data_IF_777208622643
#
_entry.id   IF_777208622643
#
_cell.length_a   1.000
_cell.length_b   1.000
_cell.length_c   1.000
_cell.angle_alpha   90.00
_cell.angle_beta   90.00
_cell.angle_gamma   90.00
#
_symmetry.space_group_name_H-M   'P 1'
#
loop_
_entity.id
_entity.type
_entity.pdbx_description
1 polymer ?
#
# COMPACT_ATOMS: atom_id res chain seq x y z
N UNK A 1 -17.48 53.36 -4.62
CA UNK A 1 -17.77 52.80 -3.58
C UNK A 1 -18.47 51.15 -4.23
N UNK A 2 -16.70 50.36 -4.06
CA UNK A 2 -16.99 49.46 -2.81
C UNK A 2 -18.10 47.77 -3.01
N UNK A 3 -17.62 46.63 -2.75
CA UNK A 3 -15.94 46.15 -2.56
C UNK A 3 -16.39 44.94 -2.41
N UNK A 4 -15.13 44.02 -3.02
CA UNK A 4 -14.80 42.78 -3.15
C UNK A 4 -15.40 42.31 -1.30
N UNK A 5 -15.86 40.99 -2.09
CA UNK A 5 -16.24 39.97 -0.72
C UNK A 5 -15.30 38.92 -0.35
N UNK A 6 -14.52 39.51 0.30
CA UNK A 6 -13.36 38.72 1.31
C UNK A 6 -14.12 37.48 1.83
N UNK A 7 -13.53 35.83 1.04
CA UNK A 7 -13.54 34.18 1.75
C UNK A 7 -12.32 33.88 1.84
N UNK A 8 -11.21 34.42 2.81
CA UNK A 8 -10.14 33.31 2.83
C UNK A 8 -10.62 32.05 4.18
N UNK A 9 -10.39 31.02 3.24
CA UNK A 9 -10.41 29.79 4.03
C UNK A 9 -8.89 30.14 5.22
N UNK A 10 -9.04 29.36 6.23
CA UNK A 10 -7.98 29.57 7.28
C UNK A 10 -7.27 28.10 7.32
N UNK A 11 -6.10 27.84 6.98
CA UNK A 11 -5.58 26.63 7.33
C UNK A 11 -4.98 26.74 8.50
N UNK A 12 -4.84 25.40 9.44
CA UNK A 12 -4.70 25.22 10.33
C UNK A 12 -2.95 25.24 10.35
N UNK A 13 -2.26 26.32 11.22
CA UNK A 13 -0.91 26.32 11.43
C UNK A 13 -0.33 25.17 12.21
N UNK A 14 0.80 24.61 11.87
CA UNK A 14 1.47 23.71 12.93
C UNK A 14 2.24 24.61 14.36
N UNK A 15 1.48 24.42 15.55
CA UNK A 15 1.45 24.59 16.92
C UNK A 15 3.12 23.98 17.25
N UNK A 16 3.89 24.40 17.44
CA UNK A 16 5.38 24.72 18.33
C UNK A 16 5.45 23.09 18.63
N UNK A 17 6.14 21.71 18.25
CA UNK A 17 6.39 21.32 19.27
C UNK A 17 7.79 21.80 20.41
N UNK A 18 7.77 21.24 21.09
CA UNK A 18 8.60 21.98 22.59
C UNK A 18 10.37 21.46 21.90
N UNK A 19 11.05 21.55 21.88
CA UNK A 19 12.36 20.86 21.64
C UNK A 19 12.66 20.79 23.39
N UNK A 20 13.15 19.39 23.82
CA UNK A 20 13.75 19.47 24.36
C UNK A 20 13.69 17.44 25.43
N UNK A 21 14.27 16.53 24.15
CA UNK A 21 14.43 15.26 24.87
C UNK A 21 15.74 15.18 25.02
N UNK A 22 16.43 15.03 26.39
CA UNK A 22 18.10 15.14 26.18
C UNK A 22 18.24 13.44 25.98
N UNK A 23 18.91 13.04 25.05
CA UNK A 23 19.49 11.97 24.91
C UNK A 23 20.63 11.79 25.40
N UNK A 24 21.09 11.66 27.05
CA UNK A 24 22.55 11.82 27.37
C UNK A 24 23.08 10.35 26.48
N UNK A 25 24.13 10.68 25.68
CA UNK A 25 24.90 9.70 25.10
C UNK A 25 25.85 8.92 26.09
N UNK A 26 25.54 7.73 26.44
CA UNK A 26 26.48 6.85 27.04
C UNK A 26 27.97 6.37 26.19
N UNK A 27 28.93 6.95 26.85
CA UNK A 27 30.42 6.97 26.41
C UNK A 27 30.76 5.40 26.21
N UNK A 28 31.05 4.91 24.93
CA UNK A 28 31.55 3.85 24.05
C UNK A 28 33.27 4.39 23.79
N UNK A 29 34.28 3.38 24.99
CA UNK A 29 35.25 3.82 24.58
C UNK A 29 35.65 2.80 23.55
N UNK A 30 36.59 3.35 22.42
CA UNK A 30 37.00 2.70 21.57
C UNK A 30 38.33 2.32 21.75
N UNK A 31 38.72 1.49 21.85
CA UNK A 31 40.46 1.11 21.53
C UNK A 31 40.73 0.84 20.42
N UNK A 32 41.88 1.64 19.81
CA UNK A 32 42.61 1.67 18.50
C UNK A 32 43.76 0.47 18.72
N UNK A 33 43.56 -1.10 17.79
CA UNK A 33 44.98 -0.82 17.18
C UNK A 33 44.44 -2.44 16.65
N UNK A 34 44.73 -2.26 15.05
CA UNK A 34 45.27 -3.29 14.82
C UNK A 34 45.63 -2.52 12.85
N UNK A 35 46.78 -2.33 12.32
CA UNK A 35 46.94 -1.90 11.22
C UNK A 35 46.40 -3.07 9.96
N UNK A 36 45.80 -2.35 8.64
CA UNK A 36 45.80 -3.27 7.74
C UNK A 36 45.10 -2.44 6.59
N UNK A 37 46.07 -2.26 5.31
CA UNK A 37 45.64 -1.31 4.53
C UNK A 37 44.52 -0.80 4.09
N UNK A 38 44.41 0.45 4.00
CA UNK A 38 43.04 1.05 3.44
C UNK A 38 43.31 1.18 2.05
N UNK A 39 42.18 0.73 1.55
CA UNK A 39 42.44 1.04 0.27
C UNK A 39 41.23 1.95 0.12
N UNK A 40 41.69 3.53 0.03
CA UNK A 40 41.11 4.81 0.28
C UNK A 40 39.92 4.39 -1.00
N UNK A 41 38.47 4.47 -0.57
CA UNK A 41 37.24 4.73 -1.22
C UNK A 41 37.33 6.23 -1.21
N UNK A 42 37.55 7.18 -2.23
CA UNK A 42 37.42 8.40 -2.54
C UNK A 42 35.86 8.84 -2.74
N UNK A 43 35.13 9.55 -1.39
CA UNK A 43 34.03 9.92 -1.59
C UNK A 43 33.62 10.11 -3.53
N UNK A 44 32.92 9.51 -4.20
CA UNK A 44 32.28 10.24 -4.90
C UNK A 44 31.65 12.04 -4.68
N UNK A 45 32.34 12.84 -4.88
CA UNK A 45 31.18 14.08 -4.74
C UNK A 45 30.24 13.85 -5.38
N UNK A 46 29.04 13.66 -5.55
CA UNK A 46 27.87 13.66 -5.82
C UNK A 46 27.76 15.33 -5.87
N UNK A 47 27.40 15.60 -7.49
CA UNK A 47 27.25 17.06 -7.74
C UNK A 47 26.07 17.70 -7.08
N UNK A 48 26.66 18.56 -5.44
CA UNK A 48 25.36 19.14 -5.14
C UNK A 48 24.34 20.15 -5.89
N UNK A 49 22.75 19.25 -6.14
CA UNK A 49 21.87 19.73 -6.80
C UNK A 49 21.37 21.45 -6.63
N UNK A 50 22.07 22.24 -8.07
CA UNK A 50 21.31 23.24 -7.60
C UNK A 50 20.01 23.99 -7.70
N UNK A 51 19.70 24.10 -5.73
CA UNK A 51 18.59 23.96 -5.37
C UNK A 51 17.79 25.51 -5.49
N UNK A 52 16.82 25.68 -6.12
CA UNK A 52 16.07 27.45 -6.15
C UNK A 52 15.41 27.35 -5.38
N UNK A 53 15.00 28.19 -4.51
CA UNK A 53 14.05 28.40 -3.29
C UNK A 53 12.30 29.51 -3.83
N UNK A 54 11.75 28.34 -3.38
CA UNK A 54 10.73 29.11 -3.70
C UNK A 54 9.43 29.74 -2.10
N UNK A 55 8.41 29.92 -2.54
CA UNK A 55 7.73 30.65 -1.36
C UNK A 55 7.33 28.94 -0.80
N UNK A 56 7.62 28.27 0.41
CA UNK A 56 7.16 27.00 0.61
C UNK A 56 7.51 25.63 0.47
N UNK A 57 8.74 25.84 -0.86
CA UNK A 57 8.90 24.82 -1.67
C UNK A 57 11.04 25.38 -1.79
N UNK A 58 11.77 24.02 -2.16
CA UNK A 58 12.64 24.40 -3.22
C UNK A 58 12.44 22.85 -4.24
N UNK A 59 13.25 23.63 -5.02
CA UNK A 59 13.28 22.82 -6.50
C UNK A 59 14.83 22.86 -7.38
N UNK A 60 15.15 21.69 -7.64
CA UNK A 60 16.09 21.53 -8.46
C UNK A 60 16.28 20.71 -9.62
N UNK A 61 16.71 21.38 -11.17
CA UNK A 61 16.80 20.49 -12.07
C UNK A 61 17.84 19.44 -12.20
N UNK A 62 16.89 17.94 -12.35
CA UNK A 62 18.27 16.89 -11.92
C UNK A 62 18.36 16.32 -13.31
N UNK A 63 20.02 16.68 -13.92
CA UNK A 63 20.36 16.42 -15.10
C UNK A 63 20.86 15.00 -15.11
N UNK A 64 19.90 14.03 -15.92
CA UNK A 64 19.69 12.73 -15.60
C UNK A 64 20.33 13.00 -16.71
N UNK A 65 21.80 11.72 -17.38
CA UNK A 65 22.28 11.57 -18.52
C UNK A 65 21.38 10.72 -19.15
N UNK A 66 21.56 11.23 -20.42
CA UNK A 66 20.98 10.92 -21.55
C UNK A 66 21.13 9.01 -22.02
N UNK A 67 22.30 9.24 -21.39
CA UNK A 67 23.28 7.56 -21.49
C UNK A 67 24.26 7.53 -20.28
N UNK A 68 24.08 6.11 -20.16
CA UNK A 68 24.58 5.88 -19.21
C UNK A 68 24.34 4.47 -18.26
N UNK A 69 24.96 3.86 -17.50
CA UNK A 69 24.75 2.41 -17.05
C UNK A 69 23.63 2.38 -16.25
N UNK A 70 22.20 2.09 -16.69
CA UNK A 70 21.13 2.38 -15.76
C UNK A 70 21.64 1.85 -14.50
N UNK A 71 20.57 2.37 -13.52
CA UNK A 71 20.92 2.48 -11.92
C UNK A 71 20.09 1.16 -11.71
N UNK A 72 19.17 0.36 -12.32
CA UNK A 72 19.04 -1.18 -12.37
C UNK A 72 18.70 -2.06 -13.54
N UNK A 73 19.23 -2.84 -13.40
CA UNK A 73 19.31 -3.76 -14.73
C UNK A 73 17.78 -4.72 -14.53
N UNK A 74 17.57 -4.77 -15.63
CA UNK A 74 15.81 -6.33 -15.77
C UNK A 74 16.85 -7.47 -15.12
N UNK A 75 16.37 -7.95 -14.45
CA UNK A 75 16.42 -8.75 -13.69
C UNK A 75 15.36 -10.36 -14.84
N UNK A 76 15.94 -11.30 -15.61
CA UNK A 76 14.65 -11.61 -16.25
C UNK A 76 13.95 -12.83 -15.77
N UNK A 77 12.97 -13.39 -15.84
CA UNK A 77 11.74 -14.36 -15.19
C UNK A 77 13.13 -15.79 -15.22
N UNK A 78 13.74 -15.80 -16.63
CA UNK A 78 15.24 -17.32 -16.49
C UNK A 78 15.92 -17.24 -15.38
N UNK A 79 16.10 -15.69 -14.58
CA UNK A 79 17.40 -15.93 -13.58
C UNK A 79 16.40 -15.74 -12.37
N UNK A 80 15.24 -14.96 -12.03
CA UNK A 80 14.66 -14.49 -10.85
C UNK A 80 13.43 -15.43 -10.69
N UNK A 81 13.49 -16.64 -11.16
CA UNK A 81 12.13 -17.42 -11.71
C UNK A 81 10.54 -16.81 -11.01
N UNK A 82 10.57 -15.75 -11.09
CA UNK A 82 9.55 -14.44 -11.18
C UNK A 82 9.06 -14.52 -12.08
N UNK A 83 7.75 -15.51 -12.25
CA UNK A 83 6.63 -15.55 -13.85
C UNK A 83 5.23 -14.94 -13.38
N UNK A 84 5.55 -13.79 -12.32
CA UNK A 84 4.07 -13.30 -12.16
C UNK A 84 3.67 -12.01 -12.76
N UNK A 85 2.35 -12.41 -13.35
CA UNK A 85 2.31 -11.26 -14.06
C UNK A 85 0.48 -11.06 -13.79
N UNK A 86 0.51 -9.80 -12.87
CA UNK A 86 -1.04 -8.77 -13.17
C UNK A 86 -1.77 -8.34 -13.80
N UNK A 87 -2.73 -9.41 -14.88
CA UNK A 87 -3.22 -8.78 -15.81
C UNK A 87 -4.51 -8.51 -15.51
N UNK A 88 -5.16 -7.20 -16.61
CA UNK A 88 -6.60 -6.79 -15.73
C UNK A 88 -6.95 -6.87 -17.41
N UNK A 89 -7.78 -7.50 -17.87
CA UNK A 89 -8.65 -7.75 -19.21
C UNK A 89 -9.48 -5.68 -19.04
N UNK A 90 -9.72 -5.75 -20.90
CA UNK A 90 -9.95 -4.28 -21.21
C UNK A 90 -11.60 -4.30 -20.33
N UNK A 91 -12.98 -5.40 -20.17
CA UNK A 91 -13.80 -5.86 -20.08
C UNK A 91 -14.37 -5.01 -18.73
N UNK A 92 -13.02 -6.14 -17.71
CA UNK A 92 -12.95 -5.13 -16.11
C UNK A 92 -12.43 -3.91 -16.26
N UNK A 93 -11.59 -3.42 -16.62
CA UNK A 93 -10.97 -2.25 -16.88
C UNK A 93 -12.25 -0.86 -17.05
N UNK A 94 -12.99 -1.45 -18.29
CA UNK A 94 -14.28 -0.83 -18.90
C UNK A 94 -15.26 -0.48 -17.70
N UNK A 95 -15.34 -1.67 -16.76
CA UNK A 95 -16.52 -2.38 -15.77
C UNK A 95 -16.40 -1.08 -14.79
N UNK A 96 -15.09 -1.05 -14.24
CA UNK A 96 -14.49 -0.51 -13.21
C UNK A 96 -13.36 0.19 -13.32
N UNK A 97 -13.30 1.10 -13.80
CA UNK A 97 -12.09 2.01 -13.76
C UNK A 97 -11.09 2.21 -12.90
N UNK A 98 -11.22 2.21 -11.35
CA UNK A 98 -10.63 1.64 -10.44
C UNK A 98 -9.67 0.93 -10.23
N UNK A 99 -9.78 -0.34 -11.07
CA UNK A 99 -8.62 -1.29 -11.43
C UNK A 99 -7.71 -0.60 -12.03
N UNK A 100 -8.11 0.51 -12.69
CA UNK A 100 -6.33 1.03 -13.80
C UNK A 100 -5.19 1.20 -12.72
N UNK A 101 -5.76 1.41 -11.18
CA UNK A 101 -5.02 1.93 -10.43
C UNK A 101 -4.05 1.20 -10.21
N UNK A 102 -3.78 -0.08 -10.52
CA UNK A 102 -2.87 -1.59 -10.18
C UNK A 102 -2.98 -2.10 -8.73
N UNK A 103 -2.78 -3.25 -8.87
CA UNK A 103 -2.56 -3.81 -7.79
C UNK A 103 -1.21 -3.70 -6.64
N UNK A 104 -0.66 -3.96 -5.66
CA UNK A 104 -0.18 -3.82 -4.72
C UNK A 104 1.38 -5.31 -4.68
N UNK A 105 1.88 -4.62 -4.06
CA UNK A 105 3.23 -6.03 -3.32
C UNK A 105 3.40 -5.45 -2.02
N UNK A 106 3.44 -6.75 -1.42
CA UNK A 106 4.44 -6.40 0.05
C UNK A 106 5.73 -7.32 -0.24
N UNK A 107 6.69 -6.48 0.97
CA UNK A 107 8.18 -7.18 1.22
C UNK A 107 8.71 -7.00 2.47
N UNK A 108 9.19 -8.80 3.44
CA UNK A 108 9.09 -8.85 4.40
C UNK A 108 10.06 -10.51 4.29
N UNK A 109 10.61 -10.67 5.17
CA UNK A 109 11.12 -11.96 5.47
C UNK A 109 10.05 -12.80 6.25
N UNK A 110 9.02 -13.39 5.88
CA UNK A 110 8.31 -14.10 6.45
C UNK A 110 8.56 -15.08 7.05
N UNK A 111 9.76 -15.94 6.68
CA UNK A 111 10.25 -17.35 7.21
C UNK A 111 11.31 -16.74 8.33
N UNK A 112 11.98 -15.64 8.45
CA UNK A 112 12.98 -14.95 9.36
C UNK A 112 13.96 -16.06 8.41
N UNK A 113 14.30 -16.18 7.87
CA UNK A 113 15.60 -16.64 7.07
C UNK A 113 16.74 -15.38 6.31
N UNK A 114 16.67 -14.29 6.95
CA UNK A 114 16.99 -13.04 6.74
C UNK A 114 17.50 -12.61 5.23
N UNK A 115 16.29 -13.30 4.02
CA UNK A 115 15.55 -13.04 2.66
C UNK A 115 14.55 -12.03 2.68
N UNK A 116 14.55 -11.08 1.89
CA UNK A 116 13.71 -10.24 2.05
C UNK A 116 12.46 -10.83 0.67
N UNK A 117 11.49 -11.25 1.37
CA UNK A 117 10.91 -11.94 -0.11
C UNK A 117 9.28 -11.33 -0.40
N UNK A 118 8.77 -11.54 -1.60
CA UNK A 118 7.86 -10.87 -1.96
C UNK A 118 6.27 -11.35 -2.42
N UNK A 119 5.18 -10.85 -1.65
CA UNK A 119 3.91 -11.10 -1.77
C UNK A 119 3.48 -9.82 -2.77
N UNK A 120 2.69 -10.53 -4.16
CA UNK A 120 2.25 -9.66 -5.03
C UNK A 120 0.57 -10.21 -5.07
N UNK A 121 0.24 -8.88 -5.41
CA UNK A 121 -1.51 -8.79 -5.41
C UNK A 121 -1.89 -9.20 -6.78
N UNK A 122 -2.56 -9.69 -7.37
CA UNK A 122 -3.46 -9.72 -8.49
C UNK A 122 -4.88 -9.28 -8.30
N UNK A 123 -5.29 -8.71 -9.45
CA UNK A 123 -6.41 -7.67 -9.77
C UNK A 123 -7.22 -9.41 -10.38
N UNK A 124 -6.75 -10.16 -11.15
CA UNK A 124 -7.57 -10.96 -11.79
C UNK A 124 -7.36 -12.33 -11.46
N UNK A 125 -6.80 -12.94 -10.90
CA UNK A 125 -6.52 -14.59 -10.37
C UNK A 125 -6.36 -14.91 -9.08
N UNK A 126 -5.08 -15.37 -8.69
CA UNK A 126 -4.46 -15.46 -7.40
C UNK A 126 -3.67 -14.43 -7.26
N UNK A 127 -3.20 -13.94 -5.81
CA UNK A 127 -2.03 -13.50 -5.69
C UNK A 127 -0.39 -14.24 -5.10
N UNK A 128 0.38 -14.08 -5.50
CA UNK A 128 1.63 -15.14 -5.39
C UNK A 128 2.75 -14.47 -4.29
N UNK A 129 2.93 -15.37 -3.58
CA UNK A 129 4.06 -15.55 -2.27
C UNK A 129 5.37 -16.44 -2.99
N UNK A 130 6.51 -15.16 -3.27
CA UNK A 130 7.52 -15.95 -3.71
C UNK A 130 8.29 -16.00 -2.52
N UNK A 131 9.40 -16.59 -1.72
CA UNK A 131 10.63 -16.94 -1.05
C UNK A 131 11.37 -16.75 -1.78
N UNK A 132 12.43 -15.80 -0.99
CA UNK A 132 13.80 -15.74 -1.87
C UNK A 132 15.08 -16.91 -1.50
N UNK A 133 15.57 -17.09 -2.55
CA UNK A 133 16.47 -18.18 -1.91
C UNK A 133 17.87 -17.71 -2.12
N UNK A 134 18.08 -16.70 -2.00
CA UNK A 134 19.56 -15.92 -2.32
C UNK A 134 19.99 -15.56 -3.81
N UNK A 135 20.31 -14.87 -3.79
CA UNK A 135 21.57 -14.43 -5.37
C UNK A 135 20.24 -13.55 -6.02
N UNK A 136 18.92 -13.32 -6.13
CA UNK A 136 18.04 -12.68 -6.16
C UNK A 136 17.21 -14.11 -7.08
N UNK A 137 17.37 -15.04 -6.73
CA UNK A 137 16.17 -16.31 -7.07
C UNK A 137 15.31 -16.80 -6.52
N UNK A 138 13.78 -16.65 -6.52
CA UNK A 138 13.02 -17.42 -5.66
C UNK A 138 11.94 -18.40 -6.27
N UNK A 139 11.03 -19.00 -5.35
CA UNK A 139 10.28 -20.08 -5.00
C UNK A 139 9.31 -19.82 -5.33
N UNK A 140 7.98 -19.87 -5.81
CA UNK A 140 6.61 -19.56 -5.61
C UNK A 140 5.82 -20.46 -4.66
N UNK A 141 5.59 -20.44 -3.81
CA UNK A 141 5.23 -20.73 -2.02
C UNK A 141 3.81 -20.49 -2.05
N UNK A 142 2.81 -19.65 -2.87
CA UNK A 142 1.22 -19.43 -2.91
C UNK A 142 0.45 -20.10 -1.87
N UNK A 143 0.70 -21.82 -2.84
CA UNK A 143 0.01 -22.71 -2.06
C UNK A 143 -0.04 -23.42 -1.08
N UNK A 144 1.70 -24.07 -1.24
CA UNK A 144 1.78 -24.09 0.31
C UNK A 144 1.86 -23.29 1.81
N UNK A 145 1.68 -21.83 1.33
CA UNK A 145 1.58 -21.17 2.74
C UNK A 145 0.31 -20.44 2.51
N UNK A 146 -0.82 -21.30 2.01
CA UNK A 146 -2.09 -20.91 1.81
C UNK A 146 -2.94 -19.48 1.84
N UNK A 147 -2.12 -18.55 0.77
CA UNK A 147 -2.34 -16.86 1.05
C UNK A 147 -2.78 -16.53 -0.72
N UNK A 148 -3.35 -18.01 -1.18
CA UNK A 148 -3.50 -17.03 -2.91
C UNK A 148 -4.56 -16.65 -3.01
N UNK A 149 -5.41 -16.12 -1.63
CA UNK A 149 -6.74 -15.14 -2.37
C UNK A 149 -7.42 -15.40 -3.23
N UNK A 150 -8.07 -16.61 -3.62
CA UNK A 150 -8.43 -16.58 -5.44
C UNK A 150 -9.83 -15.95 -5.27
N UNK A 151 -9.79 -15.34 -6.36
CA UNK A 151 -11.29 -14.46 -6.65
C UNK A 151 -11.46 -13.45 -6.38
N UNK A 152 -10.26 -13.08 -5.14
CA UNK A 152 -10.28 -11.72 -4.51
C UNK A 152 -9.53 -10.95 -5.38
N UNK A 153 -10.05 -9.03 -5.86
CA UNK A 153 -9.60 -8.07 -6.61
C UNK A 153 -8.64 -7.40 -5.30
N UNK A 154 -7.11 -8.35 -5.28
CA UNK A 154 -6.32 -7.58 -4.33
C UNK A 154 -5.91 -6.34 -4.55
N UNK A 155 -5.86 -5.02 -3.96
CA UNK A 155 -5.44 -3.76 -4.76
C UNK A 155 -4.05 -3.68 -3.27
N UNK A 156 -3.55 -4.07 -2.67
CA UNK A 156 -2.42 -3.62 -1.96
C UNK A 156 -2.51 -5.06 -1.01
N UNK A 157 -1.52 -4.77 0.08
CA UNK A 157 -0.47 -5.89 0.91
C UNK A 157 0.39 -5.06 1.76
N UNK A 158 0.64 -6.12 3.02
CA UNK A 158 1.79 -5.49 3.78
C UNK A 158 1.44 -6.93 4.90
N UNK A 159 3.41 -6.98 5.33
CA UNK A 159 3.12 -7.29 6.33
C UNK A 159 3.57 -6.73 7.12
N UNK A 160 3.02 -7.10 8.42
CA UNK A 160 3.23 -6.81 9.55
C UNK A 160 2.85 -8.17 11.07
N UNK A 161 4.04 -7.80 11.86
CA UNK A 161 3.36 -8.47 13.20
C UNK A 161 1.82 -8.00 13.46
N UNK A 162 1.06 -8.42 13.35
CA UNK A 162 -0.36 -7.96 14.02
C UNK A 162 -0.92 -8.59 15.02
N UNK A 163 -0.09 -9.73 15.75
CA UNK A 163 -1.00 -10.35 17.00
C UNK A 163 0.45 -10.48 18.22
N UNK A 164 1.68 -9.77 17.63
CA UNK A 164 2.48 -9.53 19.14
C UNK A 164 3.83 -10.96 19.23
N UNK A 165 3.90 -11.86 18.11
CA UNK A 165 4.47 -12.97 18.55
C UNK A 165 5.66 -13.38 17.77
N UNK A 166 6.12 -12.00 17.10
CA UNK A 166 7.15 -11.77 16.39
C UNK A 166 7.46 -12.33 15.14
N UNK A 167 6.37 -12.71 14.35
CA UNK A 167 6.04 -13.42 12.90
C UNK A 167 5.76 -12.20 12.05
N UNK A 168 6.33 -12.20 11.09
CA UNK A 168 5.18 -11.15 10.17
C UNK A 168 4.10 -12.22 9.48
N UNK A 169 2.84 -11.88 10.09
CA UNK A 169 1.59 -11.47 9.08
C UNK A 169 1.40 -10.67 8.02
N UNK A 170 0.23 -11.45 7.21
CA UNK A 170 0.27 -10.32 5.81
C UNK A 170 -1.58 -9.94 5.77
N UNK A 171 -1.59 -9.22 5.53
CA UNK A 171 -2.60 -8.29 5.16
C UNK A 171 -2.93 -8.06 3.49
N UNK A 172 -4.41 -8.24 3.38
CA UNK A 172 -4.31 -7.90 1.94
C UNK A 172 -5.33 -7.21 1.59
N UNK A 173 -5.68 -5.53 1.05
CA UNK A 173 -6.97 -5.18 0.70
C UNK A 173 -7.57 -5.49 -0.39
N UNK A 174 -8.28 -5.53 -0.70
CA UNK A 174 -9.83 -6.27 -1.94
C UNK A 174 -10.63 -4.74 -2.04
N UNK A 175 -10.37 -4.58 -3.72
CA UNK A 175 -12.01 -4.07 -4.49
C UNK A 175 -13.20 -4.45 -4.05
N UNK A 176 -14.03 -4.25 -3.46
CA UNK A 176 -15.56 -4.81 -3.45
C UNK A 176 -15.49 -5.74 -1.98
N UNK A 177 -14.32 -6.25 -0.97
CA UNK A 177 -14.50 -6.75 -0.02
C UNK A 177 -13.84 -8.25 0.14
N UNK A 178 -14.13 -9.04 0.88
CA UNK A 178 -13.48 -8.56 2.02
C UNK A 178 -12.58 -8.57 2.18
N UNK A 179 -11.08 -7.78 3.36
CA UNK A 179 -10.14 -7.21 3.19
C UNK A 179 -9.61 -8.91 3.56
N UNK A 180 -8.24 -9.02 3.68
CA UNK A 180 -7.91 -10.28 4.31
C UNK A 180 -6.85 -10.21 5.04
N UNK A 181 -7.23 -11.11 6.09
CA UNK A 181 -5.62 -11.21 7.36
C UNK A 181 -5.32 -12.54 7.60
N UNK A 182 -4.27 -13.43 7.65
CA UNK A 182 -3.68 -14.52 7.29
C UNK A 182 -2.53 -14.28 8.69
N UNK A 183 -2.64 -14.83 9.80
CA UNK A 183 -1.60 -15.07 10.49
C UNK A 183 -0.41 -16.27 10.70
N UNK A 184 0.73 -15.98 10.63
CA UNK A 184 1.60 -16.65 9.97
C UNK A 184 1.86 -17.29 11.50
N UNK A 185 2.31 -18.61 11.19
CA UNK A 185 2.62 -20.07 12.52
C UNK A 185 4.34 -19.58 13.37
N UNK A 186 4.54 -18.82 12.09
CA UNK A 186 6.00 -18.54 12.20
C UNK A 186 7.22 -19.75 11.26
N UNK A 187 6.26 -20.54 10.91
CA UNK A 187 7.13 -21.23 10.07
C UNK A 187 6.31 -21.40 8.31
N UNK A 188 5.64 -20.20 8.19
CA UNK A 188 5.24 -20.05 7.06
C UNK A 188 4.04 -20.52 6.27
N UNK A 189 3.32 -20.91 6.94
CA UNK A 189 2.39 -21.33 7.11
C UNK A 189 1.02 -20.34 7.82
N UNK A 190 0.24 -20.09 6.59
CA UNK A 190 -0.70 -18.75 7.01
C UNK A 190 -1.90 -19.09 7.54
N UNK A 191 -2.75 -18.64 8.45
CA UNK A 191 -4.01 -19.22 8.86
C UNK A 191 -4.79 -17.76 8.28
N UNK A 192 -6.06 -18.09 7.70
CA UNK A 192 -6.80 -16.87 7.60
C UNK A 192 -7.74 -16.61 8.58
N UNK A 193 -7.76 -15.72 9.36
CA UNK A 193 -8.26 -15.29 10.21
C UNK A 193 -9.34 -13.89 10.48
N UNK A 194 -9.43 -13.59 8.80
CA UNK A 194 -10.14 -12.36 8.66
C UNK A 194 -11.34 -12.25 9.43
N UNK A 195 -12.15 -12.96 9.82
CA UNK A 195 -13.75 -12.97 10.62
C UNK A 195 -13.20 -12.80 11.67
N UNK A 196 -12.31 -13.23 12.54
CA UNK A 196 -11.87 -13.41 13.42
C UNK A 196 -11.64 -11.70 13.57
N UNK A 197 -10.36 -11.44 13.38
CA UNK A 197 -10.22 -9.92 13.24
C UNK A 197 -10.80 -8.93 12.82
N UNK A 198 -12.23 -8.76 12.42
CA UNK A 198 -13.26 -7.91 12.29
C UNK A 198 -13.27 -7.47 11.10
N UNK A 199 -12.40 -8.33 9.90
CA UNK A 199 -12.02 -7.03 8.30
C UNK A 199 -13.14 -7.55 7.71
N UNK A 200 -14.07 -8.64 7.93
CA UNK A 200 -15.24 -8.90 6.95
C UNK A 200 -15.82 -7.86 6.38
N UNK A 201 -15.10 -7.20 5.53
CA UNK A 201 -15.92 -5.29 5.13
C UNK A 201 -16.35 -6.09 3.67
N UNK A 202 -17.77 -5.41 2.94
CA UNK A 202 -18.10 -5.25 1.40
C UNK A 202 -17.60 -3.92 1.00
N UNK A 203 -16.89 -2.82 1.50
CA UNK A 203 -16.11 -1.87 1.03
C UNK A 203 -15.12 -2.20 0.29
N UNK A 204 -14.81 -1.78 -0.53
CA UNK A 204 -13.40 -1.83 -1.75
C UNK A 204 -12.62 -0.38 -0.77
N UNK A 205 -11.01 -1.66 -0.33
CA UNK A 205 -9.75 -0.69 0.32
C UNK A 205 -9.11 -0.38 -0.84
N UNK A 206 -8.21 0.46 -0.36
CA UNK A 206 -7.03 0.84 -1.26
C UNK A 206 -5.47 0.07 -0.57
N UNK A 207 -5.66 0.97 0.63
CA UNK A 207 -4.20 0.76 1.37
C UNK A 207 -5.12 0.83 2.72
N UNK A 208 -3.63 0.19 3.49
CA UNK A 208 -3.66 -0.06 4.97
C UNK A 208 -2.53 0.75 5.63
N UNK A 209 -2.64 1.20 6.74
CA UNK A 209 -1.22 1.39 7.44
C UNK A 209 -1.69 1.13 8.85
N UNK A 210 -0.59 0.90 9.56
CA UNK A 210 -0.18 -0.15 10.52
C UNK A 210 1.00 0.50 11.19
N UNK A 211 0.32 1.63 12.77
CA UNK A 211 1.32 1.89 13.90
C UNK A 211 0.93 1.74 15.12
N UNK A 212 1.51 1.94 16.18
CA UNK A 212 1.04 2.12 17.44
C UNK A 212 0.79 3.66 18.02
N UNK A 213 -0.36 3.75 17.60
CA UNK A 213 -1.12 5.60 17.25
C UNK A 213 -1.39 6.26 18.67
N UNK A 214 -1.56 4.51 20.09
CA UNK A 214 -2.11 5.22 21.65
C UNK A 214 -0.89 4.61 21.98
N UNK A 215 0.40 4.24 21.87
CA UNK A 215 1.69 4.06 22.36
C UNK A 215 1.35 3.20 23.44
N UNK A 216 0.27 2.09 23.14
CA UNK A 216 0.63 0.78 24.14
C UNK A 216 1.49 -0.67 24.07
N UNK A 217 2.02 -0.33 22.69
CA UNK A 217 2.96 -1.65 22.26
C UNK A 217 2.32 -2.20 21.20
N UNK A 218 0.93 -2.07 20.87
CA UNK A 218 0.67 -3.28 19.94
C UNK A 218 0.07 -2.27 18.74
N UNK A 219 0.05 -2.94 17.41
CA UNK A 219 -0.23 -2.27 16.03
C UNK A 219 -1.68 -1.91 15.85
N UNK A 220 -1.93 -0.61 15.99
CA UNK A 220 -2.93 0.33 15.03
C UNK A 220 -3.39 -0.17 13.66
N UNK A 221 -4.42 -0.81 12.83
CA UNK A 221 -4.85 -0.37 11.61
C UNK A 221 -5.37 0.66 11.46
N UNK A 222 -4.92 1.13 10.40
CA UNK A 222 -5.77 1.79 9.20
C UNK A 222 -6.54 1.90 8.21
N UNK A 223 -7.37 1.80 7.34
CA UNK A 223 -7.87 0.91 6.55
C UNK A 223 -8.59 2.35 5.69
N UNK A 224 -7.84 2.73 4.16
CA UNK A 224 -8.31 3.45 3.58
C UNK A 224 -9.49 2.79 2.37
N UNK A 225 -10.67 3.16 2.65
CA UNK A 225 -11.67 2.69 2.36
C UNK A 225 -12.30 3.73 0.61
N UNK A 226 -12.73 3.32 0.01
CA UNK A 226 -12.98 3.26 -1.68
C UNK A 226 -14.80 3.60 -2.11
N UNK A 227 -15.42 3.07 -0.82
CA UNK A 227 -16.86 2.50 -0.82
C UNK A 227 -17.61 1.55 -1.12
N UNK A 228 -19.06 1.63 -1.29
CA UNK A 228 -19.47 0.32 -1.66
C UNK A 228 -19.58 0.45 -2.86
N UNK A 229 -19.81 -0.94 -3.77
CA UNK A 229 -20.41 -1.23 -4.33
C UNK A 229 -21.87 -0.28 -5.77
N UNK A 230 -21.59 0.79 -5.60
CA UNK A 230 -22.58 1.60 -6.32
C UNK A 230 -23.91 0.63 -7.17
N UNK A 231 -25.55 0.92 -6.49
CA UNK A 231 -26.12 0.38 -7.13
C UNK A 231 -26.22 0.03 -8.58
N UNK A 232 -26.30 1.14 -9.20
CA UNK A 232 -26.13 1.81 -10.51
C UNK A 232 -24.83 1.00 -11.38
N UNK A 233 -24.18 1.16 -10.69
CA UNK A 233 -22.69 0.53 -10.89
C UNK A 233 -22.56 -1.26 -11.55
N UNK A 234 -23.67 -1.81 -10.47
CA UNK A 234 -23.48 -2.96 -9.90
C UNK A 234 -24.99 -3.81 -10.94
N UNK A 235 -25.20 -3.60 -11.88
CA UNK A 235 -26.82 -4.14 -12.37
C UNK A 235 -28.11 -3.83 -11.57
N UNK A 236 -27.69 -3.08 -10.14
CA UNK A 236 -29.35 -3.10 -9.69
C UNK A 236 -29.91 -2.05 -10.22
N UNK A 237 -31.48 -2.43 -10.24
CA UNK A 237 -31.99 -1.47 -10.96
C UNK A 237 -32.88 -0.59 -9.98
N UNK A 238 -33.36 0.85 -10.32
CA UNK A 238 -34.14 1.52 -9.61
C UNK A 238 -35.50 1.07 -10.01
N UNK A 239 -36.34 0.75 -9.28
CA UNK A 239 -37.84 0.95 -9.30
C UNK A 239 -38.08 2.41 -9.47
N UNK A 240 -38.49 3.31 -10.10
CA UNK A 240 -39.23 4.66 -10.72
C UNK A 240 -40.48 4.73 -11.00
N UNK A 241 -41.46 5.74 -10.37
CA UNK A 241 -42.88 5.83 -10.75
C UNK A 241 -42.35 7.01 -11.06
N UNK A 242 -44.03 7.20 -11.68
CA UNK A 242 -44.25 9.20 -12.02
C UNK A 242 -45.09 9.17 -10.82
N UNK A 243 -45.16 10.42 -10.78
CA UNK A 243 -46.10 10.98 -9.62
C UNK A 243 -46.20 12.81 -10.02
N UNK A 244 -47.38 13.03 -10.56
CA UNK A 244 -47.48 14.01 -11.17
C UNK A 244 -46.30 14.84 -12.22
N UNK A 245 -46.06 13.52 -13.12
CA UNK A 245 -45.53 13.75 -14.31
C UNK A 245 -43.56 13.87 -13.56
N UNK A 246 -43.33 13.79 -12.15
CA UNK A 246 -41.86 14.16 -11.66
C UNK A 246 -41.77 12.46 -11.48
N UNK A 247 -40.61 11.91 -11.70
CA UNK A 247 -40.24 10.84 -12.00
C UNK A 247 -39.86 10.64 -10.02
N UNK A 248 -40.10 9.61 -9.91
CA UNK A 248 -40.11 9.28 -7.94
C UNK A 248 -39.22 7.85 -7.81
N UNK A 249 -38.11 7.81 -7.36
CA UNK A 249 -37.43 6.72 -7.12
C UNK A 249 -38.39 5.97 -5.96
N UNK A 250 -38.66 4.08 -5.85
CA UNK A 250 -39.56 3.75 -5.12
C UNK A 250 -38.53 2.69 -4.44
N UNK A 251 -39.06 2.19 -3.60
CA UNK A 251 -38.43 1.25 -2.68
C UNK A 251 -37.19 1.32 -1.56
N UNK A 252 -36.47 0.39 -1.75
CA UNK A 252 -35.37 0.66 -0.33
C UNK A 252 -34.46 1.87 -1.19
N UNK A 253 -34.28 2.49 -1.50
CA UNK A 253 -33.64 3.76 -2.45
C UNK A 253 -34.07 4.58 -2.64
N UNK A 254 -35.58 5.18 -2.21
CA UNK A 254 -36.30 6.14 -2.28
C UNK A 254 -35.86 7.01 -2.35
N UNK A 255 -34.75 7.18 -0.70
CA UNK A 255 -34.02 8.27 0.34
C UNK A 255 -32.68 8.78 -0.34
N UNK A 256 -32.31 7.67 -1.10
CA UNK A 256 -30.75 7.86 -1.09
C UNK A 256 -30.89 7.94 -2.56
N UNK A 257 -31.74 7.95 -4.02
CA UNK A 257 -31.27 8.51 -5.03
C UNK A 257 -32.34 9.86 -5.59
N UNK A 258 -31.93 10.26 -5.85
CA UNK A 258 -32.41 11.89 -6.41
C UNK A 258 -32.65 11.48 -7.92
N UNK A 259 -33.14 11.99 -8.85
CA UNK A 259 -33.20 12.09 -9.97
C UNK A 259 -33.31 13.77 -10.73
N UNK A 260 -32.43 14.77 -11.20
CA UNK A 260 -32.38 15.85 -11.30
C UNK A 260 -32.18 15.62 -12.59
N UNK A 261 -33.04 17.17 -13.47
CA UNK A 261 -33.16 17.15 -14.84
C UNK A 261 -31.80 18.56 -14.97
N UNK A 262 -31.65 18.40 -16.20
CA UNK A 262 -30.57 19.31 -16.96
C UNK A 262 -31.84 20.71 -17.44
#
# INVERSE_FOLDING_TARGET
MSGESSGIERWIEPGSFPAEMGLTTRNIRAVWLVAGTVAGFLPTQGSSLNWQKGVGFRQAALSIAAAGKAGFSLLPPEVSAINFTNTLSEERAMANANLMNGSGVALGDYDGDGFCDIYLCNLNGTNALYKNLGNWKFTNVTETAGVACPNQTSTGAVFADVNGDGYLDLLVTSMGGPNACFLNDGHGHFTNVTAAAGLVSKLGSTSMALADVDGNGTLDLYVANYGLTSILRSGGALNVSYVNGQPVVRGRYAQRVKIIFE
#
